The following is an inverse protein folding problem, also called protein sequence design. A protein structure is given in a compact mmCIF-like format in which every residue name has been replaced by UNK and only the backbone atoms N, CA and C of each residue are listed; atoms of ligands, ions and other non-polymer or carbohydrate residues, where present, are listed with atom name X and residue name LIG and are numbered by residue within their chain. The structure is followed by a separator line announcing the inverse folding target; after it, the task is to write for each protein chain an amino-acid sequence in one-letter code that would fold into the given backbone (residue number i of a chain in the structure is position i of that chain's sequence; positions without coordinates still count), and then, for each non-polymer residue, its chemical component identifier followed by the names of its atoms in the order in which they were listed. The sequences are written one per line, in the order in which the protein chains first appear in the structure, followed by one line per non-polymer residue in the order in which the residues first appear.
data_IF_463445135836
#
_entry.id   IF_463445135836
#
_cell.length_a   1.000
_cell.length_b   1.000
_cell.length_c   1.000
_cell.angle_alpha   90.00
_cell.angle_beta   90.00
_cell.angle_gamma   90.00
#
_symmetry.space_group_name_H-M   'P 1'
#
loop_
_entity.id
_entity.type
_entity.pdbx_description
1 polymer ?
#
# COMPACT_ATOMS: atom_id res chain seq x y z
N UNK A 1 4.68 82.72 -37.12
CA UNK A 1 6.90 82.17 -37.45
C UNK A 1 6.92 80.69 -36.91
N UNK A 2 7.12 80.26 -37.76
CA UNK A 2 8.07 79.14 -37.65
C UNK A 2 8.99 78.68 -36.44
N UNK A 3 9.64 78.03 -36.29
CA UNK A 3 9.88 76.24 -37.10
C UNK A 3 9.89 74.86 -35.63
N UNK A 4 9.72 73.83 -36.41
CA UNK A 4 10.32 72.67 -35.58
C UNK A 4 11.01 72.28 -34.71
N UNK A 5 11.14 71.46 -33.90
CA UNK A 5 12.44 70.09 -34.39
C UNK A 5 11.53 69.11 -32.92
N UNK A 6 11.84 67.87 -33.52
CA UNK A 6 11.28 66.77 -33.60
C UNK A 6 12.33 66.18 -32.61
N UNK A 7 12.10 65.43 -31.30
CA UNK A 7 12.43 64.21 -30.58
C UNK A 7 12.15 63.26 -30.43
N UNK A 8 11.89 61.78 -31.11
CA UNK A 8 11.40 60.71 -30.82
C UNK A 8 12.41 60.28 -30.06
N UNK A 9 11.98 59.95 -28.85
CA UNK A 9 12.16 58.46 -28.18
C UNK A 9 10.99 57.35 -27.00
N UNK A 10 11.77 56.18 -27.60
CA UNK A 10 11.17 54.97 -27.38
C UNK A 10 9.76 54.52 -26.24
N UNK A 11 9.06 53.86 -26.33
CA UNK A 11 7.96 53.20 -25.06
C UNK A 11 8.82 52.40 -24.31
N UNK A 12 8.78 52.49 -22.55
CA UNK A 12 9.50 51.45 -21.94
C UNK A 12 8.71 50.17 -21.56
N UNK A 13 8.94 49.26 -22.33
CA UNK A 13 7.95 48.28 -22.31
C UNK A 13 7.81 47.45 -20.81
N UNK A 14 6.82 48.24 -20.20
CA UNK A 14 6.56 47.98 -18.47
C UNK A 14 6.29 46.15 -18.54
N UNK A 15 6.69 45.60 -18.32
CA UNK A 15 6.45 43.99 -18.76
C UNK A 15 5.83 43.61 -16.96
N UNK A 16 4.36 43.66 -17.41
CA UNK A 16 3.36 43.35 -16.20
C UNK A 16 3.81 41.93 -15.86
N UNK A 17 3.90 41.70 -15.13
CA UNK A 17 4.32 40.34 -14.49
C UNK A 17 3.46 39.69 -14.13
N UNK A 18 2.55 38.82 -14.61
CA UNK A 18 1.22 38.19 -14.40
C UNK A 18 1.18 37.22 -12.89
N UNK A 19 0.38 37.85 -12.01
CA UNK A 19 0.48 37.39 -11.03
C UNK A 19 0.14 35.84 -11.07
N UNK A 20 1.00 34.86 -10.01
CA UNK A 20 0.92 33.43 -10.55
C UNK A 20 -0.52 33.40 -9.70
N UNK A 21 -1.60 32.62 -10.73
CA UNK A 21 -2.80 31.82 -10.37
C UNK A 21 -2.63 31.02 -9.37
N UNK A 22 -3.01 31.85 -7.94
CA UNK A 22 -3.65 30.10 -6.55
C UNK A 22 -3.93 29.99 -7.25
N UNK A 23 -4.04 28.14 -7.40
CA UNK A 23 -4.90 27.19 -7.36
C UNK A 23 -5.65 27.01 -6.56
N UNK A 24 -7.34 27.43 -6.08
CA UNK A 24 -8.17 27.60 -5.65
C UNK A 24 -8.26 26.06 -4.60
N UNK A 25 -7.59 25.86 -3.69
CA UNK A 25 -7.72 24.48 -3.08
C UNK A 25 -8.67 23.90 -2.61
N UNK A 26 -9.50 23.29 -3.12
CA UNK A 26 -11.06 22.61 -2.80
C UNK A 26 -10.54 21.42 -1.20
N UNK A 27 -10.59 21.89 -0.33
CA UNK A 27 -10.32 20.90 1.27
C UNK A 27 -12.00 20.09 0.60
N UNK A 28 -11.95 19.03 0.29
CA UNK A 28 -12.36 17.89 0.37
C UNK A 28 -12.98 17.64 2.07
N UNK A 29 -14.51 18.34 2.54
CA UNK A 29 -14.89 18.22 3.70
C UNK A 29 -15.25 16.42 4.11
N UNK A 30 -14.95 16.68 5.22
CA UNK A 30 -15.58 15.20 5.92
C UNK A 30 -15.11 14.00 5.51
N UNK A 31 -13.61 14.06 5.30
CA UNK A 31 -13.16 12.59 5.23
C UNK A 31 -12.26 12.10 6.57
N UNK A 32 -12.86 10.91 6.75
CA UNK A 32 -12.77 9.96 7.86
C UNK A 32 -11.40 9.63 8.02
N UNK A 33 -10.40 9.62 9.33
CA UNK A 33 -9.30 8.63 8.90
C UNK A 33 -10.24 7.25 8.88
N UNK A 34 -8.94 6.71 8.70
CA UNK A 34 -9.14 4.45 8.57
C UNK A 34 -9.76 4.17 10.21
N UNK A 35 -10.53 3.15 9.70
CA UNK A 35 -10.74 2.00 10.65
C UNK A 35 -9.17 1.50 11.71
N UNK A 36 -9.82 1.37 12.79
CA UNK A 36 -8.67 0.61 13.99
C UNK A 36 -8.16 -0.13 13.08
N UNK A 37 -6.33 -0.67 13.46
CA UNK A 37 -6.02 -1.33 12.63
C UNK A 37 -6.02 -2.57 13.31
N UNK A 38 -6.23 -4.23 12.86
CA UNK A 38 -6.33 -4.95 13.14
C UNK A 38 -5.09 -6.26 13.04
N UNK A 39 -4.14 -6.01 13.95
CA UNK A 39 -3.06 -6.97 13.76
C UNK A 39 -3.28 -8.55 14.40
N UNK A 40 -4.38 -8.79 14.80
CA UNK A 40 -4.65 -10.32 15.30
C UNK A 40 -4.62 -11.32 14.27
N UNK A 41 -4.13 -12.50 14.31
CA UNK A 41 -4.63 -13.34 13.56
C UNK A 41 -4.11 -13.84 12.07
N UNK A 42 -4.70 -14.28 11.49
CA UNK A 42 -3.82 -15.34 9.75
C UNK A 42 -4.44 -13.87 8.94
N UNK A 43 -4.61 -12.48 9.24
CA UNK A 43 -5.22 -11.25 8.02
C UNK A 43 -4.59 -10.19 8.37
N UNK A 44 -3.38 -10.56 9.55
CA UNK A 44 -2.98 -9.38 10.41
C UNK A 44 -1.91 -8.45 8.75
N UNK A 45 -1.48 -8.99 8.38
CA UNK A 45 -0.41 -8.52 6.73
C UNK A 45 -1.70 -8.22 5.95
N UNK A 46 -2.57 -8.50 5.60
CA UNK A 46 -3.62 -7.79 4.69
C UNK A 46 -4.50 -6.48 5.20
N UNK A 47 -5.01 -6.32 6.46
CA UNK A 47 -5.07 -5.95 7.12
C UNK A 47 -4.20 -4.39 7.29
N UNK A 48 -3.14 -4.85 7.61
CA UNK A 48 -1.83 -3.92 7.36
C UNK A 48 -2.10 -3.44 6.30
N UNK A 49 -1.85 -3.80 5.07
CA UNK A 49 -1.77 -3.33 3.79
C UNK A 49 -3.06 -2.41 3.55
N UNK A 50 -4.11 -2.36 3.64
CA UNK A 50 -5.66 -1.65 3.80
C UNK A 50 -5.52 -0.39 4.53
N UNK A 51 -4.94 -0.87 5.82
CA UNK A 51 -4.55 0.54 6.60
C UNK A 51 -3.32 1.26 6.09
N UNK A 52 -2.55 1.14 6.00
CA UNK A 52 -1.52 1.96 5.30
C UNK A 52 -1.85 2.56 4.51
N UNK A 53 -2.22 1.80 3.09
CA UNK A 53 -3.07 2.51 2.36
C UNK A 53 -4.05 3.62 1.84
N UNK A 54 -4.72 3.30 3.10
CA UNK A 54 -6.22 4.25 3.98
C UNK A 54 -5.61 5.50 4.59
N UNK A 55 -4.17 5.04 5.15
CA UNK A 55 -3.16 6.47 6.00
C UNK A 55 -2.87 7.54 5.17
N UNK A 56 -1.85 6.64 4.39
CA UNK A 56 -1.04 7.22 3.30
C UNK A 56 -2.26 8.04 2.34
N UNK A 57 -3.36 8.36 2.19
CA UNK A 57 -4.13 8.55 1.27
C UNK A 57 -4.90 9.79 2.12
N UNK A 58 -5.63 9.32 3.03
CA UNK A 58 -5.79 10.32 3.87
C UNK A 58 -4.83 11.37 4.68
N UNK A 59 -3.86 11.35 4.93
CA UNK A 59 -2.99 11.95 5.21
C UNK A 59 -2.13 13.10 3.48
N UNK A 60 -2.43 12.70 3.11
CA UNK A 60 -2.76 13.67 1.43
C UNK A 60 -3.77 14.46 1.36
N UNK A 61 -4.59 13.68 1.70
CA UNK A 61 -5.89 14.35 1.17
C UNK A 61 -6.52 15.33 2.55
N UNK A 62 -5.95 15.24 3.49
CA UNK A 62 -6.41 16.16 4.95
C UNK A 62 -5.14 16.87 5.18
N UNK A 63 -3.80 16.84 4.41
CA UNK A 63 -2.91 17.80 4.67
C UNK A 63 -1.84 17.59 5.62
N UNK A 64 -2.69 16.53 6.29
CA UNK A 64 -1.35 15.95 7.71
C UNK A 64 -0.05 16.03 6.93
N UNK A 65 0.33 15.47 5.77
CA UNK A 65 1.77 15.08 5.42
C UNK A 65 2.36 16.80 5.08
N UNK A 66 1.57 17.83 5.20
CA UNK A 66 2.45 19.06 5.10
C UNK A 66 2.41 19.52 7.14
N UNK A 67 1.96 18.97 7.91
CA UNK A 67 1.77 19.17 9.28
C UNK A 67 3.46 19.23 9.93
N UNK A 68 3.84 19.65 10.90
CA UNK A 68 5.19 19.60 11.77
C UNK A 68 5.04 17.78 12.24
N UNK A 69 5.93 17.17 12.08
CA UNK A 69 6.06 15.53 12.22
C UNK A 69 5.41 15.08 13.79
N UNK A 70 5.76 15.90 15.00
CA UNK A 70 4.84 15.30 16.06
C UNK A 70 3.48 15.38 15.83
N UNK A 71 2.86 16.30 15.09
CA UNK A 71 1.24 16.39 14.75
C UNK A 71 0.90 14.99 13.57
N UNK A 72 1.86 14.62 12.94
CA UNK A 72 1.88 13.60 12.20
C UNK A 72 1.97 12.43 12.52
N UNK A 73 2.81 12.12 13.99
CA UNK A 73 3.15 10.97 14.63
C UNK A 73 1.79 11.24 15.34
N UNK A 74 1.34 11.99 16.54
CA UNK A 74 0.50 11.65 17.12
C UNK A 74 -1.08 11.37 16.16
N UNK A 75 -1.04 11.67 15.71
CA UNK A 75 -2.31 11.60 14.54
C UNK A 75 -2.34 10.09 14.15
N UNK A 76 -1.01 9.59 13.94
CA UNK A 76 -1.19 8.41 13.35
C UNK A 76 -1.50 7.45 14.64
N UNK A 77 -0.97 7.82 15.88
CA UNK A 77 -0.62 6.83 17.03
C UNK A 77 -2.15 6.63 17.38
N UNK A 78 -2.78 7.88 17.01
CA UNK A 78 -4.66 8.20 17.38
C UNK A 78 -5.28 7.45 16.72
N UNK A 79 -4.50 6.76 15.41
CA UNK A 79 -5.40 6.68 14.53
C UNK A 79 -5.94 5.09 14.03
N UNK A 80 -4.13 4.40 14.59
CA UNK A 80 -3.63 2.97 14.75
C UNK A 80 -4.94 2.46 15.78
N UNK A 81 -5.24 3.03 16.67
CA UNK A 81 -6.29 2.65 17.66
C UNK A 81 -5.63 1.57 18.76
N UNK A 82 -6.41 1.40 20.01
CA UNK A 82 -5.62 0.88 21.44
C UNK A 82 -4.75 -0.34 21.37
N UNK A 83 -5.00 -1.61 20.66
CA UNK A 83 -4.37 -2.44 20.06
C UNK A 83 -3.10 -2.83 19.50
N UNK A 84 -3.56 -2.33 18.37
CA UNK A 84 -2.10 -1.74 17.62
C UNK A 84 -1.38 -0.40 18.24
N UNK A 85 -1.26 0.20 19.26
CA UNK A 85 -0.80 0.86 19.75
C UNK A 85 -0.23 0.50 21.35
N UNK A 86 -0.91 -0.62 21.90
CA UNK A 86 -0.11 -1.69 22.56
C UNK A 86 1.35 -2.28 22.49
N UNK A 87 0.34 -2.38 20.72
CA UNK A 87 1.84 -3.10 19.86
C UNK A 87 2.99 -2.24 19.80
N UNK A 88 2.99 -0.95 19.53
CA UNK A 88 3.71 -0.09 18.94
C UNK A 88 4.10 0.57 19.71
N UNK A 89 4.10 0.29 21.56
CA UNK A 89 5.00 0.52 22.65
C UNK A 89 5.87 -0.71 23.15
N UNK A 90 5.51 -1.92 22.23
CA UNK A 90 6.74 -2.97 22.82
C UNK A 90 7.52 -2.65 21.31
N UNK A 91 7.34 -1.78 20.34
CA UNK A 91 8.63 -1.30 19.56
C UNK A 91 9.60 -0.94 20.03
N UNK A 92 10.95 -1.82 19.33
CA UNK A 92 12.03 -1.06 19.79
C UNK A 92 12.65 -0.15 18.65
N UNK A 93 13.08 1.01 19.14
CA UNK A 93 13.15 1.97 17.86
C UNK A 93 14.90 2.37 18.34
N UNK A 94 15.79 3.10 17.07
CA UNK A 94 16.96 3.46 17.69
C UNK A 94 17.00 4.91 18.06
N UNK A 95 15.57 5.22 17.10
CA UNK A 95 15.28 7.04 17.43
C UNK A 95 14.58 7.08 18.32
N UNK A 96 15.36 8.36 18.93
CA UNK A 96 14.50 9.13 20.18
C UNK A 96 12.91 9.10 19.84
N UNK A 97 12.24 9.02 20.86
CA UNK A 97 10.59 9.12 20.71
C UNK A 97 10.16 10.81 20.48
N UNK A 98 10.78 11.49 20.47
CA UNK A 98 10.29 12.89 19.89
C UNK A 98 11.01 13.07 18.12
N UNK A 99 11.45 12.51 17.92
CA UNK A 99 12.78 12.70 16.55
C UNK A 99 12.24 11.52 15.86
N UNK A 100 11.05 10.77 15.97
CA UNK A 100 10.76 9.37 15.21
C UNK A 100 9.84 10.07 14.40
N UNK A 101 9.62 9.33 13.20
CA UNK A 101 9.25 9.72 12.51
C UNK A 101 7.85 9.10 11.80
N UNK A 102 6.66 9.22 10.78
CA UNK A 102 5.42 8.37 10.74
C UNK A 102 6.15 7.09 9.81
N UNK A 103 6.96 7.60 8.82
CA UNK A 103 7.84 6.55 8.23
C UNK A 103 8.23 5.63 8.95
N UNK A 104 9.29 5.42 9.90
CA UNK A 104 10.24 4.44 10.89
C UNK A 104 8.98 3.39 11.82
N UNK A 105 7.71 4.50 12.41
CA UNK A 105 6.54 3.99 12.75
C UNK A 105 5.78 2.87 11.98
N UNK A 106 5.22 2.98 10.37
CA UNK A 106 4.80 2.18 9.34
C UNK A 106 6.09 1.42 9.00
N UNK A 107 7.29 1.25 8.88
CA UNK A 107 8.15 0.15 8.62
C UNK A 107 8.30 -0.77 9.92
N UNK A 108 7.98 -0.58 10.98
CA UNK A 108 8.03 -1.30 12.49
C UNK A 108 6.47 -2.09 12.52
N UNK A 109 5.52 -1.46 11.97
CA UNK A 109 4.28 -2.30 12.00
C UNK A 109 4.26 -2.68 10.15
N UNK A 110 4.91 -2.60 9.22
CA UNK A 110 5.03 -3.48 8.62
C UNK A 110 5.85 -4.95 8.81
N UNK A 111 7.17 -4.62 9.39
CA UNK A 111 7.80 -5.89 9.89
C UNK A 111 7.19 -6.65 10.65
N UNK A 112 6.12 -6.02 11.59
CA UNK A 112 5.33 -6.96 12.70
C UNK A 112 4.46 -7.44 12.08
N UNK A 113 3.88 -7.29 10.93
CA UNK A 113 2.83 -7.55 10.13
C UNK A 113 2.87 -8.95 9.43
N UNK A 114 3.95 -8.27 9.02
CA UNK A 114 4.77 -9.57 8.13
C UNK A 114 5.69 -10.67 8.73
N UNK A 115 6.42 -9.86 9.73
CA UNK A 115 6.91 -11.18 10.79
C UNK A 115 5.73 -12.06 11.23
N UNK A 116 4.58 -11.67 11.67
CA UNK A 116 3.25 -12.25 12.16
C UNK A 116 2.99 -13.65 11.42
N UNK A 117 3.17 -13.33 10.49
CA UNK A 117 2.58 -14.40 8.84
C UNK A 117 3.27 -15.77 9.26
N UNK A 118 2.45 -16.92 9.44
CA UNK A 118 2.74 -18.56 9.95
C UNK A 118 3.22 -18.87 8.80
N UNK A 119 4.47 -18.41 7.95
CA UNK A 119 4.54 -19.27 6.58
C UNK A 119 4.77 -20.71 6.65
N UNK A 120 4.63 -21.01 7.83
CA UNK A 120 4.14 -22.26 7.64
C UNK A 120 2.45 -22.99 7.41
N UNK A 121 2.09 -22.00 8.65
CA UNK A 121 0.67 -22.10 7.88
C UNK A 121 -0.12 -21.76 6.80
N UNK A 122 0.19 -20.77 6.04
CA UNK A 122 0.13 -20.25 4.43
C UNK A 122 0.33 -21.55 3.88
N UNK A 123 1.50 -21.55 4.05
CA UNK A 123 1.78 -22.86 3.06
C UNK A 123 1.35 -24.01 2.94
N UNK A 124 0.60 -24.49 4.42
CA UNK A 124 -0.22 -25.12 4.91
C UNK A 124 -1.78 -25.08 4.14
N UNK A 125 -1.93 -23.88 4.09
CA UNK A 125 -3.26 -23.46 3.79
C UNK A 125 -3.27 -23.57 1.94
N UNK A 126 -2.39 -22.77 1.22
CA UNK A 126 -1.96 -22.52 0.03
C UNK A 126 -1.64 -24.55 -0.61
N UNK A 127 -1.12 -25.25 0.12
CA UNK A 127 -0.97 -26.98 -0.31
C UNK A 127 -2.29 -28.05 -0.07
N UNK A 128 -3.00 -27.16 1.10
CA UNK A 128 -4.20 -27.92 1.18
C UNK A 128 -5.62 -27.77 0.21
N UNK A 129 -5.23 -26.52 -0.71
CA UNK A 129 -6.42 -26.24 -1.75
C UNK A 129 -6.55 -26.60 -2.82
N UNK A 130 -7.89 -27.69 -2.89
CA UNK A 130 -7.90 -28.31 -4.27
C UNK A 130 -9.14 -27.73 -5.01
N UNK A 131 -9.48 -28.04 -6.41
CA UNK A 131 -10.67 -27.58 -6.67
C UNK A 131 -12.01 -27.87 -6.18
N UNK A 132 -12.57 -27.28 -6.13
CA UNK A 132 -14.14 -27.74 -5.75
C UNK A 132 -15.15 -28.34 -6.57
N UNK A 133 -15.99 -28.83 -6.15
CA UNK A 133 -16.92 -29.50 -7.28
C UNK A 133 -17.65 -28.07 -8.14
N UNK A 134 -17.95 -28.39 -8.82
CA UNK A 134 -18.23 -26.99 -10.18
C UNK A 134 -17.75 -25.56 -10.35
N UNK A 135 -16.31 -25.48 -9.12
CA UNK A 135 -15.62 -24.28 -9.21
C UNK A 135 -14.88 -24.45 -10.30
N UNK A 136 -15.25 -23.11 -11.27
CA UNK A 136 -14.60 -22.69 -12.32
C UNK A 136 -13.17 -22.83 -12.46
N UNK A 137 -12.47 -23.22 -13.29
CA UNK A 137 -11.09 -22.85 -13.18
C UNK A 137 -10.35 -21.56 -12.76
N UNK A 138 -10.60 -20.49 -13.46
CA UNK A 138 -10.40 -19.14 -13.27
C UNK A 138 -10.25 -18.60 -11.77
N UNK A 139 -11.80 -18.66 -11.27
CA UNK A 139 -11.66 -19.36 -9.71
C UNK A 139 -11.00 -19.44 -8.70
N UNK A 140 -10.62 -20.47 -9.31
CA UNK A 140 -9.46 -21.44 -8.77
C UNK A 140 -8.10 -20.96 -8.28
N UNK A 141 -7.79 -20.61 -9.76
CA UNK A 141 -6.67 -20.44 -9.94
C UNK A 141 -6.26 -18.73 -9.04
N UNK A 142 -7.21 -17.98 -9.47
CA UNK A 142 -7.24 -16.52 -8.77
C UNK A 142 -7.20 -17.00 -7.40
N UNK A 143 -7.88 -17.44 -6.42
CA UNK A 143 -7.08 -18.37 -5.75
C UNK A 143 -6.16 -18.36 -4.87
N UNK A 144 -5.16 -19.58 -6.15
CA UNK A 144 -4.00 -19.95 -5.81
C UNK A 144 -3.20 -18.74 -5.86
N UNK A 145 -3.35 -17.95 -6.66
CA UNK A 145 -2.59 -16.81 -6.75
C UNK A 145 -2.59 -15.64 -6.08
N UNK A 146 -3.72 -15.41 -4.39
CA UNK A 146 -3.67 -15.28 -3.36
C UNK A 146 -2.83 -15.62 -3.09
N UNK A 147 -3.20 -16.83 -2.74
CA UNK A 147 -2.79 -17.20 -1.24
C UNK A 147 -1.08 -17.60 -1.53
N UNK A 148 -0.42 -17.65 -2.67
CA UNK A 148 0.61 -18.42 -2.48
C UNK A 148 1.73 -17.03 -2.22
N UNK A 149 1.22 -15.53 -2.32
CA UNK A 149 1.57 -14.07 -2.08
C UNK A 149 2.40 -14.06 -0.45
N UNK A 150 1.65 -15.28 0.32
CA UNK A 150 2.13 -15.02 1.98
C UNK A 150 2.63 -16.22 1.94
N UNK A 151 3.30 -16.91 1.22
CA UNK A 151 3.64 -18.22 1.29
C UNK A 151 5.61 -18.37 1.41
N UNK A 152 5.85 -16.81 1.18
CA UNK A 152 7.18 -16.53 1.28
C UNK A 152 8.55 -17.77 -0.03
N UNK A 153 8.08 -18.07 -0.61
CA UNK A 153 8.48 -18.77 -1.45
C UNK A 153 9.43 -18.03 -2.60
N UNK A 154 10.46 -18.18 -2.97
CA UNK A 154 11.26 -18.19 -4.38
C UNK A 154 10.71 -17.01 -5.89
N UNK A 155 10.83 -15.99 -5.19
CA UNK A 155 9.82 -14.91 -6.61
C UNK A 155 10.08 -15.61 -7.89
N UNK A 156 11.62 -16.45 -8.44
CA UNK A 156 11.93 -17.17 -9.66
C UNK A 156 11.12 -18.68 -9.23
N UNK A 157 10.73 -18.98 -8.32
CA UNK A 157 10.20 -20.59 -8.23
C UNK A 157 8.37 -20.44 -8.06
N UNK A 158 8.13 -19.21 -7.91
CA UNK A 158 6.71 -18.82 -7.45
C UNK A 158 6.21 -19.69 -8.79
N UNK A 159 6.19 -19.66 -10.30
CA UNK A 159 5.72 -20.03 -11.26
C UNK A 159 5.57 -21.43 -11.44
N UNK A 160 6.49 -22.33 -11.00
CA UNK A 160 7.10 -23.79 -10.73
C UNK A 160 6.19 -24.09 -9.64
N UNK A 161 5.86 -23.67 -8.52
CA UNK A 161 5.03 -24.26 -7.63
C UNK A 161 4.01 -23.91 -7.83
N UNK A 162 3.34 -22.92 -8.63
CA UNK A 162 1.99 -22.62 -8.33
C UNK A 162 1.56 -24.10 -9.80
N UNK A 163 2.73 -23.99 -11.14
CA UNK A 163 2.11 -24.83 -11.82
C UNK A 163 1.94 -26.24 -11.39
N UNK A 164 2.98 -26.86 -10.12
CA UNK A 164 2.74 -28.18 -9.87
C UNK A 164 1.86 -28.22 -8.85
N UNK A 165 1.14 -27.00 -7.74
CA UNK A 165 0.17 -27.07 -6.91
C UNK A 165 -1.28 -27.08 -8.25
N UNK A 166 -1.55 -26.26 -9.31
CA UNK A 166 -2.57 -26.70 -10.26
C UNK A 166 -2.41 -28.02 -11.03
N UNK A 167 -1.69 -28.52 -11.03
CA UNK A 167 -2.13 -29.81 -11.66
C UNK A 167 -1.77 -30.69 -10.29
N UNK A 168 -1.71 -30.75 -9.21
CA UNK A 168 -1.83 -31.59 -7.97
C UNK A 168 -3.39 -31.22 -7.70
N UNK A 169 -3.94 -30.51 -7.80
CA UNK A 169 -4.82 -29.85 -7.09
C UNK A 169 -6.46 -29.83 -7.87
N UNK A 170 -6.07 -29.47 -9.89
CA UNK A 170 -7.37 -29.88 -10.26
C UNK A 170 -8.08 -30.97 -9.96
N UNK A 171 -9.51 -31.06 -10.79
CA UNK A 171 -10.09 -32.34 -9.93
C UNK A 171 -10.32 -32.76 -10.78
N UNK A 172 -10.59 -32.96 -12.44
CA UNK A 172 -10.30 -33.28 -13.39
C UNK A 172 -9.95 -34.20 -13.95
N UNK A 173 -9.99 -35.34 -13.93
CA UNK A 173 -8.50 -36.64 -13.81
C UNK A 173 -7.97 -36.75 -15.54
N UNK A 174 -8.69 -35.85 -16.45
CA UNK A 174 -8.21 -36.27 -17.52
C UNK A 174 -7.04 -34.75 -17.80
N UNK A 175 -7.66 -33.91 -17.61
CA UNK A 175 -7.09 -32.43 -17.44
C UNK A 175 -5.89 -32.81 -16.82
N UNK A 176 -6.03 -32.91 -15.57
CA UNK A 176 -4.46 -33.79 -14.95
C UNK A 176 -3.74 -34.24 -15.63
N UNK A 177 -4.14 -35.55 -16.33
CA UNK A 177 -3.04 -36.04 -16.94
C UNK A 177 -2.80 -35.73 -18.42
N UNK A 178 -3.40 -35.16 -19.03
CA UNK A 178 -2.97 -33.91 -19.93
C UNK A 178 -1.62 -32.86 -19.64
N UNK A 179 -2.04 -31.86 -18.65
CA UNK A 179 -1.20 -31.65 -18.17
C UNK A 179 0.27 -32.36 -17.49
N UNK A 180 0.36 -33.46 -17.16
CA UNK A 180 1.20 -33.88 -16.65
C UNK A 180 2.00 -34.54 -18.47
N UNK A 181 1.58 -34.62 -19.43
CA UNK A 181 2.19 -34.83 -20.50
C UNK A 181 3.01 -33.77 -21.49
N UNK A 182 2.76 -32.35 -20.93
CA UNK A 182 3.10 -31.30 -21.27
C UNK A 182 4.54 -31.06 -21.01
N UNK A 183 5.52 -31.25 -21.62
CA UNK A 183 7.23 -30.73 -21.31
C UNK A 183 7.05 -29.35 -20.79
N UNK A 184 7.05 -29.04 -19.76
CA UNK A 184 7.47 -27.71 -19.41
C UNK A 184 9.44 -27.43 -19.50
#
# INVERSE_FOLDING_TARGET
MEVQNQEEQRPTNGAGAAAPQQLQQHTVSGIRPPNALALEGANAAENWKIFRQKWENYAIITKVANQEMQYQVALLLHTVGDQALRIYNGFQFTTPDDQRTTKEIIEAFEKFAIGSVNVAYERFIFNKREQGEGEPFDAYLTQLRTLIKTCDYCETCVDSILRDKIIIGVRDAETQKHLLKERT
#
